data_IF_573141268934
#
_entry.id   IF_573141268934
#
_cell.length_a   1.000
_cell.length_b   1.000
_cell.length_c   1.000
_cell.angle_alpha   90.00
_cell.angle_beta   90.00
_cell.angle_gamma   90.00
#
_symmetry.space_group_name_H-M   'P 1'
#
loop_
_entity.id
_entity.type
_entity.pdbx_description
1 polymer ?
#
# COMPACT_ATOMS: atom_id res chain seq x y z
N UNK A 1 42.24 -14.92 45.74
CA UNK A 1 42.65 -16.49 45.68
C UNK A 1 42.37 -17.48 44.48
N UNK A 2 43.21 -17.53 43.84
CA UNK A 2 43.65 -19.38 43.21
C UNK A 2 42.57 -20.19 43.37
N UNK A 3 42.43 -20.97 42.31
CA UNK A 3 43.00 -21.98 41.71
C UNK A 3 42.25 -22.20 40.56
N UNK A 4 42.77 -22.35 39.11
CA UNK A 4 43.47 -23.29 38.12
C UNK A 4 42.80 -24.61 38.03
N UNK A 5 42.46 -24.46 36.44
CA UNK A 5 43.12 -25.79 35.78
C UNK A 5 41.95 -27.10 35.76
N UNK A 6 41.71 -27.85 34.87
CA UNK A 6 42.95 -28.71 33.58
C UNK A 6 41.29 -29.10 32.36
N UNK A 7 41.89 -29.07 31.11
CA UNK A 7 42.33 -30.28 30.17
C UNK A 7 41.53 -31.58 30.58
N UNK A 8 40.80 -31.38 28.99
CA UNK A 8 40.91 -32.93 28.88
C UNK A 8 40.70 -33.19 26.44
N UNK A 9 41.99 -33.43 26.15
CA UNK A 9 41.88 -33.57 25.03
C UNK A 9 41.86 -35.23 24.57
N UNK A 10 41.30 -35.63 23.56
CA UNK A 10 41.44 -36.61 22.75
C UNK A 10 40.39 -36.65 21.82
N UNK A 11 40.49 -36.58 20.48
CA UNK A 11 40.89 -37.68 19.28
C UNK A 11 39.94 -38.82 18.68
N UNK A 12 39.26 -38.45 18.19
CA UNK A 12 40.05 -38.51 16.43
C UNK A 12 39.26 -39.96 16.15
N UNK A 13 38.78 -40.22 14.88
CA UNK A 13 38.77 -41.06 13.92
C UNK A 13 38.05 -40.68 12.53
N UNK A 14 38.78 -41.11 11.86
CA UNK A 14 38.21 -40.89 10.05
C UNK A 14 37.74 -42.25 9.76
N UNK A 15 36.82 -42.73 8.99
CA UNK A 15 35.99 -43.93 8.33
C UNK A 15 35.88 -43.16 6.93
N UNK A 16 36.66 -43.59 5.51
CA UNK A 16 36.10 -43.36 4.48
C UNK A 16 36.05 -44.91 4.13
N UNK A 17 35.07 -45.17 3.48
CA UNK A 17 34.39 -46.25 2.87
C UNK A 17 33.42 -45.78 1.06
N UNK A 18 33.99 -45.56 0.31
CA UNK A 18 33.81 -46.81 -1.03
C UNK A 18 32.74 -46.38 -1.87
N UNK A 19 32.30 -46.02 -2.88
CA UNK A 19 32.17 -45.83 -4.08
C UNK A 19 31.49 -47.43 -4.23
N UNK A 20 30.66 -47.57 -4.91
CA UNK A 20 29.81 -48.32 -5.69
C UNK A 20 28.85 -47.97 -6.80
N UNK A 21 29.71 -48.23 -8.07
CA UNK A 21 28.74 -48.03 -8.70
C UNK A 21 28.35 -49.32 -9.92
N UNK A 22 26.71 -48.88 -10.23
CA UNK A 22 26.08 -50.81 -10.65
C UNK A 22 25.45 -49.86 -11.57
N UNK A 23 26.28 -50.04 -12.65
CA UNK A 23 24.97 -49.98 -14.07
C UNK A 23 24.43 -51.12 -14.23
N UNK A 24 22.88 -50.92 -14.66
CA UNK A 24 22.22 -51.90 -15.18
C UNK A 24 20.44 -51.45 -15.60
N UNK A 25 20.73 -51.72 -17.25
CA UNK A 25 19.73 -51.94 -18.07
C UNK A 25 18.33 -51.05 -17.98
N UNK A 26 18.63 -51.04 -19.26
CA UNK A 26 16.74 -50.23 -20.18
C UNK A 26 15.97 -51.03 -19.90
N UNK A 27 15.11 -50.58 -19.23
CA UNK A 27 13.31 -51.31 -19.24
C UNK A 27 12.82 -49.64 -19.69
N UNK A 28 11.66 -50.23 -21.11
CA UNK A 28 11.09 -49.32 -21.55
C UNK A 28 9.53 -49.31 -20.62
N UNK A 29 9.10 -48.63 -20.15
CA UNK A 29 8.06 -48.26 -19.28
C UNK A 29 6.95 -47.41 -19.75
N UNK A 30 5.89 -47.33 -20.26
CA UNK A 30 4.54 -46.86 -21.14
C UNK A 30 4.44 -45.65 -20.26
N UNK A 31 4.33 -44.49 -20.60
CA UNK A 31 4.15 -42.80 -20.68
C UNK A 31 2.33 -43.05 -20.13
N UNK A 32 2.12 -43.19 -18.85
CA UNK A 32 0.34 -42.80 -18.77
C UNK A 32 0.39 -41.40 -19.13
N UNK A 33 -1.01 -41.46 -20.00
CA UNK A 33 -1.50 -40.47 -20.62
C UNK A 33 -2.33 -39.57 -19.14
N UNK A 34 -1.55 -38.53 -18.50
CA UNK A 34 -2.58 -37.46 -17.54
C UNK A 34 -3.47 -36.93 -17.94
N UNK A 35 -4.49 -36.64 -17.48
CA UNK A 35 -5.67 -35.79 -17.42
C UNK A 35 -5.46 -34.96 -18.32
N UNK A 36 -6.24 -34.35 -19.47
CA UNK A 36 -6.34 -33.73 -20.14
C UNK A 36 -6.95 -32.77 -19.63
N UNK A 37 -5.62 -31.55 -19.12
CA UNK A 37 -6.03 -30.33 -18.99
C UNK A 37 -7.57 -29.56 -19.59
N UNK A 38 -8.34 -29.10 -18.90
CA UNK A 38 -8.95 -28.53 -19.23
C UNK A 38 -8.27 -26.61 -19.80
N UNK A 39 -8.77 -25.54 -20.86
CA UNK A 39 -8.35 -24.43 -21.59
C UNK A 39 -8.53 -23.44 -19.55
N UNK A 40 -7.74 -23.07 -19.14
CA UNK A 40 -7.86 -21.69 -18.38
C UNK A 40 -8.06 -20.57 -19.05
N UNK A 41 -9.85 -20.49 -19.05
CA UNK A 41 -9.98 -19.39 -19.82
C UNK A 41 -8.90 -18.26 -19.56
N UNK A 42 -8.33 -17.42 -20.04
CA UNK A 42 -7.52 -16.33 -19.85
C UNK A 42 -8.75 -15.24 -19.57
N UNK A 43 -9.38 -14.70 -18.67
CA UNK A 43 -9.72 -13.43 -18.61
C UNK A 43 -8.83 -12.52 -18.82
N UNK A 44 -8.92 -11.90 -20.62
CA UNK A 44 -8.06 -10.87 -20.51
C UNK A 44 -8.90 -9.77 -19.82
N UNK A 45 -9.01 -9.21 -18.52
CA UNK A 45 -9.57 -7.99 -18.43
C UNK A 45 -8.59 -7.19 -19.15
N UNK A 46 -8.89 -6.08 -20.01
CA UNK A 46 -8.67 -5.15 -20.35
C UNK A 46 -8.91 -3.87 -19.73
N UNK A 47 -7.63 -2.99 -18.44
CA UNK A 47 -7.76 -2.28 -18.15
C UNK A 47 -8.89 -0.81 -18.62
N UNK A 48 -9.93 -0.50 -18.19
CA UNK A 48 -10.87 0.22 -18.72
C UNK A 48 -9.65 1.57 -19.01
N UNK A 49 -9.65 1.86 -20.11
CA UNK A 49 -8.89 3.46 -20.83
C UNK A 49 -9.76 4.67 -20.50
N UNK A 50 -10.55 4.45 -19.41
CA UNK A 50 -11.57 5.49 -19.36
C UNK A 50 -12.32 5.52 -17.75
N UNK A 51 -12.33 6.50 -17.45
CA UNK A 51 -12.85 6.85 -15.95
C UNK A 51 -14.04 6.16 -15.96
N UNK A 52 -14.05 5.64 -14.80
CA UNK A 52 -15.40 5.22 -14.60
C UNK A 52 -16.67 5.93 -14.67
N UNK A 53 -17.97 5.29 -15.08
CA UNK A 53 -19.42 6.44 -15.62
C UNK A 53 -19.62 7.01 -14.04
N UNK A 54 -19.26 6.56 -12.93
CA UNK A 54 -19.86 6.56 -11.24
C UNK A 54 -19.13 7.83 -11.14
N UNK A 55 -18.07 8.59 -11.79
CA UNK A 55 -17.32 9.93 -11.40
C UNK A 55 -17.50 10.78 -12.39
N UNK A 56 -17.94 10.66 -13.15
CA UNK A 56 -18.24 11.76 -14.33
C UNK A 56 -19.61 12.66 -13.77
N UNK A 57 -20.50 12.19 -12.61
CA UNK A 57 -21.70 14.07 -12.60
C UNK A 57 -20.87 14.13 -11.30
N UNK A 58 -21.06 15.08 -11.28
CA UNK A 58 -20.58 16.76 -9.87
C UNK A 58 -22.18 16.18 -9.18
N UNK A 59 -21.73 16.02 -7.87
CA UNK A 59 -22.38 15.57 -6.83
C UNK A 59 -22.49 17.33 -6.21
N UNK A 60 -21.19 18.25 -6.24
CA UNK A 60 -21.22 19.53 -5.75
C UNK A 60 -20.87 20.36 -6.51
N UNK A 61 -20.85 22.11 -5.80
CA UNK A 61 -20.40 22.78 -6.68
C UNK A 61 -18.22 22.52 -6.58
N UNK A 62 -17.25 23.24 -7.67
CA UNK A 62 -15.95 23.41 -7.10
C UNK A 62 -15.73 23.85 -6.18
N UNK A 63 -14.66 23.36 -5.33
CA UNK A 63 -14.20 23.94 -3.96
C UNK A 63 -12.56 23.59 -4.01
N UNK A 64 -11.92 24.12 -5.14
CA UNK A 64 -10.63 23.89 -4.64
C UNK A 64 -10.40 25.41 -4.13
N UNK A 65 -8.97 25.16 -3.60
CA UNK A 65 -8.67 26.10 -3.14
C UNK A 65 -7.90 27.63 -4.22
N UNK A 66 -8.05 28.44 -4.26
CA UNK A 66 -7.95 29.89 -5.03
C UNK A 66 -6.11 29.54 -5.72
N UNK A 67 -6.44 29.72 -6.99
CA UNK A 67 -4.81 29.60 -7.63
C UNK A 67 -4.47 27.94 -7.78
N UNK A 68 -5.59 26.82 -7.58
CA UNK A 68 -5.41 25.73 -7.81
C UNK A 68 -5.23 25.18 -9.76
N UNK A 69 -4.42 25.01 -9.90
CA UNK A 69 -4.62 24.47 -11.50
C UNK A 69 -5.10 22.99 -11.53
N UNK A 70 -6.39 22.95 -12.45
CA UNK A 70 -7.17 21.65 -12.51
C UNK A 70 -6.66 20.66 -13.79
N UNK A 71 -5.75 21.11 -14.12
CA UNK A 71 -4.85 20.43 -15.87
C UNK A 71 -3.68 20.04 -14.86
N UNK A 72 -3.17 19.58 -13.78
CA UNK A 72 -2.10 18.69 -13.37
C UNK A 72 -2.66 17.19 -12.95
N UNK A 73 -3.71 17.06 -12.28
CA UNK A 73 -3.98 15.77 -12.36
C UNK A 73 -4.85 15.24 -13.58
N UNK A 74 -4.55 14.38 -13.55
CA UNK A 74 -4.90 13.34 -14.96
C UNK A 74 -6.48 12.94 -14.80
N UNK A 75 -6.91 12.61 -13.61
CA UNK A 75 -8.58 11.99 -13.41
C UNK A 75 -8.76 12.55 -11.65
N UNK A 76 -9.70 12.11 -11.72
CA UNK A 76 -10.95 12.35 -10.17
C UNK A 76 -9.77 11.48 -9.36
N UNK A 77 -9.29 12.18 -8.10
CA UNK A 77 -8.95 11.73 -6.52
C UNK A 77 -9.77 10.66 -5.79
N UNK A 78 -9.94 9.58 -5.33
CA UNK A 78 -10.11 8.86 -4.40
C UNK A 78 -9.46 9.28 -2.88
N UNK A 79 -9.91 9.99 -2.05
CA UNK A 79 -9.85 10.56 -0.84
C UNK A 79 -10.52 9.71 0.21
N UNK A 80 -9.64 9.32 1.19
CA UNK A 80 -10.11 8.19 2.58
C UNK A 80 -10.19 9.81 3.67
N UNK A 81 -11.08 10.00 4.06
CA UNK A 81 -11.77 11.63 4.44
C UNK A 81 -11.67 10.74 6.21
N UNK A 82 -10.79 10.49 6.99
CA UNK A 82 -10.74 9.52 7.88
C UNK A 82 -11.29 10.05 8.63
N UNK A 83 -11.15 11.07 9.56
CA UNK A 83 -12.41 11.18 10.72
C UNK A 83 -13.74 11.54 10.28
N UNK A 84 -14.10 11.84 9.20
CA UNK A 84 -15.44 12.22 8.85
C UNK A 84 -15.97 10.44 8.14
N UNK A 85 -15.56 9.71 8.27
CA UNK A 85 -15.78 8.09 8.54
C UNK A 85 -15.87 7.90 6.97
N UNK A 86 -15.41 8.28 6.20
CA UNK A 86 -15.95 8.34 4.29
C UNK A 86 -14.87 8.43 3.48
N UNK A 87 -15.48 7.83 2.61
CA UNK A 87 -14.63 7.84 1.33
C UNK A 87 -15.29 8.74 0.31
N UNK A 88 -14.27 9.50 -0.44
CA UNK A 88 -14.67 10.73 -1.34
C UNK A 88 -14.32 10.44 -2.82
N UNK A 89 -14.60 10.57 -3.62
CA UNK A 89 -13.72 11.16 -5.02
C UNK A 89 -14.08 12.15 -5.69
N UNK A 90 -13.36 13.32 -5.97
CA UNK A 90 -12.90 14.16 -6.05
C UNK A 90 -12.40 14.78 -7.36
N UNK A 91 -13.36 15.48 -8.54
CA UNK A 91 -12.21 15.24 -10.04
C UNK A 91 -11.80 17.07 -10.09
N UNK A 92 -10.34 16.89 -10.89
CA UNK A 92 -9.74 17.78 -11.22
C UNK A 92 -9.99 19.66 -10.76
N UNK A 93 -11.51 19.66 -10.70
CA UNK A 93 -12.08 20.76 -10.65
C UNK A 93 -12.75 21.00 -9.02
N UNK A 94 -12.42 20.05 -8.01
CA UNK A 94 -12.65 19.98 -6.77
C UNK A 94 -14.36 19.42 -6.44
N UNK A 95 -15.03 19.44 -7.19
CA UNK A 95 -16.35 18.63 -7.34
C UNK A 95 -16.22 17.02 -6.63
N UNK A 96 -16.77 17.01 -6.18
CA UNK A 96 -17.17 15.20 -5.14
C UNK A 96 -17.92 14.56 -6.34
N UNK A 97 -17.92 13.78 -7.07
CA UNK A 97 -18.33 13.00 -7.40
C UNK A 97 -19.18 11.39 -7.54
N UNK A 98 -18.67 11.05 -6.22
CA UNK A 98 -18.80 10.01 -5.53
C UNK A 98 -18.52 10.22 -4.15
N UNK A 99 -19.47 9.37 -2.86
CA UNK A 99 -19.47 9.42 -1.56
C UNK A 99 -19.59 8.09 -1.12
N UNK A 100 -18.86 7.45 -0.18
CA UNK A 100 -19.59 6.34 0.42
C UNK A 100 -18.84 6.62 2.26
N UNK A 101 -19.85 6.17 2.75
CA UNK A 101 -20.94 5.60 2.80
C UNK A 101 -22.31 6.77 2.90
N UNK A 102 -23.05 6.60 2.27
CA UNK A 102 -24.52 7.31 2.42
C UNK A 102 -25.30 7.18 2.96
N UNK A 103 -26.52 7.82 3.33
CA UNK A 103 -27.76 7.08 4.20
C UNK A 103 -28.42 5.70 3.36
N UNK A 104 -28.19 4.74 4.05
CA UNK A 104 -28.96 3.70 3.37
C UNK A 104 -27.67 2.84 2.61
N UNK A 105 -26.38 3.10 2.48
CA UNK A 105 -25.31 2.18 2.31
C UNK A 105 -25.08 0.91 2.85
N UNK A 106 -25.19 1.49 4.21
CA UNK A 106 -24.41 0.39 4.95
C UNK A 106 -25.58 -0.52 5.48
N UNK A 107 -25.45 -2.16 5.55
CA UNK A 107 -26.43 -2.59 6.00
C UNK A 107 -26.82 -2.37 7.38
N UNK A 108 -28.06 -3.19 7.96
CA UNK A 108 -28.27 -2.48 9.21
C UNK A 108 -27.55 -3.46 10.34
N UNK A 109 -27.11 -2.65 11.43
CA UNK A 109 -25.81 -3.22 11.56
C UNK A 109 -24.10 -3.17 11.38
N UNK A 110 -24.38 -3.08 10.49
CA UNK A 110 -22.49 -2.67 9.95
C UNK A 110 -22.25 -1.19 9.72
N UNK A 111 -20.88 -0.94 10.31
CA UNK A 111 -20.11 0.19 10.29
C UNK A 111 -19.03 0.22 9.15
N UNK A 112 -18.86 1.76 9.05
CA UNK A 112 -17.68 2.03 8.01
C UNK A 112 -17.24 3.46 9.27
N UNK A 113 -16.41 2.75 9.95
CA UNK A 113 -15.29 3.60 10.93
C UNK A 113 -13.55 4.06 10.41
N UNK A 114 -13.11 5.37 10.81
CA UNK A 114 -11.92 5.48 10.89
C UNK A 114 -11.07 5.22 9.34
N UNK A 115 -11.94 5.29 7.99
CA UNK A 115 -11.11 4.95 6.70
C UNK A 115 -9.48 5.12 6.79
N UNK A 116 -8.59 4.61 6.64
CA UNK A 116 -7.14 5.09 6.52
C UNK A 116 -6.83 4.92 5.10
N UNK A 117 -5.91 4.07 4.52
CA UNK A 117 -5.55 4.09 3.36
C UNK A 117 -6.94 3.44 2.12
N UNK A 118 -6.58 3.73 0.73
CA UNK A 118 -7.96 3.40 -0.47
C UNK A 118 -7.72 3.01 -1.38
N UNK A 119 -7.35 2.48 -2.23
CA UNK A 119 -7.33 1.85 -3.64
C UNK A 119 -8.21 1.17 -4.44
N UNK A 120 -7.95 1.36 -5.78
CA UNK A 120 -8.91 0.81 -6.36
C UNK A 120 -8.55 -0.52 -6.67
N UNK A 121 -9.41 -1.30 -6.83
CA UNK A 121 -9.25 -2.40 -7.49
C UNK A 121 -8.36 -2.37 -8.89
N UNK A 122 -7.65 -3.23 -9.57
CA UNK A 122 -7.41 -3.40 -10.92
C UNK A 122 -8.28 -3.34 -12.13
N UNK A 123 -9.32 -3.55 -11.77
CA UNK A 123 -10.50 -3.33 -12.80
C UNK A 123 -11.08 -2.13 -12.24
N UNK A 124 -10.84 -1.16 -11.35
CA UNK A 124 -11.54 -0.44 -11.19
C UNK A 124 -12.88 -0.31 -10.58
N UNK A 125 -13.07 -1.90 -10.59
CA UNK A 125 -15.35 -1.63 -10.09
C UNK A 125 -15.38 -1.52 -8.39
N UNK A 126 -13.94 -1.74 -7.42
CA UNK A 126 -13.94 -2.06 -6.06
C UNK A 126 -13.38 -1.00 -5.55
N UNK A 127 -13.62 -0.41 -4.41
CA UNK A 127 -12.06 0.31 -3.63
C UNK A 127 -11.98 -0.99 -2.45
N UNK A 128 -10.84 -1.30 -2.21
CA UNK A 128 -10.14 -1.89 -1.21
C UNK A 128 -9.76 -0.71 0.05
N UNK A 129 -10.49 -0.88 1.12
CA UNK A 129 -10.39 0.52 2.35
C UNK A 129 -9.63 -0.25 3.46
N UNK A 130 -8.38 0.07 4.11
CA UNK A 130 -8.32 0.18 5.38
C UNK A 130 -9.08 1.03 6.38
N UNK A 131 -9.79 0.00 7.30
CA UNK A 131 -10.27 0.45 8.81
C UNK A 131 -9.66 0.79 10.38
N UNK A 132 -8.58 1.35 9.98
CA UNK A 132 -7.28 0.60 10.78
C UNK A 132 -7.26 0.72 12.54
N UNK A 133 -8.11 1.62 12.73
CA UNK A 133 -8.67 1.81 14.27
C UNK A 133 -9.96 0.54 14.84
N UNK A 134 -10.55 -0.06 13.59
CA UNK A 134 -11.70 -0.82 13.73
C UNK A 134 -11.04 -1.96 13.18
N UNK A 135 -9.92 -2.58 12.84
CA UNK A 135 -9.21 -3.81 12.65
C UNK A 135 -9.64 -4.37 11.58
N UNK A 136 -9.80 -3.90 10.34
CA UNK A 136 -10.70 -4.46 9.21
C UNK A 136 -10.27 -3.73 8.12
N UNK A 137 -10.15 -5.09 6.81
CA UNK A 137 -10.26 -4.46 5.38
C UNK A 137 -11.72 -4.39 5.05
N UNK A 138 -12.25 -3.45 4.16
CA UNK A 138 -13.37 -3.50 3.67
C UNK A 138 -13.59 -3.28 1.77
N UNK A 139 -13.76 -3.88 1.41
CA UNK A 139 -14.01 -4.07 -0.23
C UNK A 139 -15.21 -3.03 -0.43
N UNK A 140 -15.28 -2.04 -1.42
CA UNK A 140 -16.37 -1.49 -1.54
C UNK A 140 -16.54 -1.42 -3.21
N UNK A 141 -17.97 -1.88 -3.65
CA UNK A 141 -18.31 -1.64 -5.21
C UNK A 141 -18.88 -0.30 -5.01
N UNK A 142 -18.07 -0.18 -6.10
CA UNK A 142 -18.40 1.68 -6.71
C UNK A 142 -19.67 1.92 -7.23
N UNK A 143 -19.86 0.98 -7.70
CA UNK A 143 -21.51 1.16 -8.52
C UNK A 143 -22.73 1.25 -7.63
N UNK A 144 -22.82 0.07 -6.58
CA UNK A 144 -23.81 -0.07 -5.59
C UNK A 144 -23.73 0.38 -4.34
N UNK A 145 -22.52 0.94 -4.33
CA UNK A 145 -22.16 1.39 -2.84
C UNK A 145 -22.42 0.34 -1.92
N UNK A 146 -21.79 -1.12 -1.82
CA UNK A 146 -22.10 -1.92 -0.54
C UNK A 146 -20.35 -2.34 -0.48
N UNK A 147 -20.13 -2.45 0.52
CA UNK A 147 -19.24 -3.72 0.94
C UNK A 147 -19.51 -4.95 0.97
N UNK A 148 -18.76 -5.35 -0.23
CA UNK A 148 -19.32 -6.88 -0.89
C UNK A 148 -18.14 -7.75 -0.16
N UNK A 149 -17.33 -7.35 0.27
CA UNK A 149 -16.14 -8.31 0.98
C UNK A 149 -15.42 -7.40 2.52
N UNK A 150 -15.49 -8.42 4.02
CA UNK A 150 -14.54 -7.64 4.97
C UNK A 150 -14.01 -8.77 5.41
N UNK A 151 -12.52 -8.24 5.40
CA UNK A 151 -11.23 -9.02 6.61
C UNK A 151 -11.12 -8.52 7.85
N UNK A 152 -11.35 -9.09 8.93
CA UNK A 152 -10.67 -8.61 10.48
C UNK A 152 -12.38 -9.09 10.97
N UNK A 153 -12.00 -8.75 12.04
CA UNK A 153 -13.20 -8.26 13.20
C UNK A 153 -13.28 -6.76 13.26
N UNK A 154 -14.53 -6.89 13.21
CA UNK A 154 -14.86 -4.87 13.82
C UNK A 154 -14.65 -4.94 15.32
N UNK A 155 -13.97 -4.08 15.60
CA UNK A 155 -13.89 -3.26 17.21
C UNK A 155 -12.73 -4.86 17.42
N UNK A 156 -11.87 -5.29 17.04
CA UNK A 156 -11.12 -6.82 18.14
C UNK A 156 -10.12 -6.67 17.63
N UNK A 157 -8.91 -6.38 17.75
CA UNK A 157 -7.43 -6.55 17.34
C UNK A 157 -7.16 -8.45 17.73
N UNK A 158 -5.86 -8.49 16.86
CA UNK A 158 -5.36 -9.97 16.98
C UNK A 158 -4.76 -10.03 15.80
N UNK A 159 -4.24 -11.23 16.18
CA UNK A 159 -3.06 -12.40 15.42
C UNK A 159 -3.97 -13.35 14.93
N UNK A 160 -4.66 -13.54 14.95
CA UNK A 160 -5.69 -15.00 14.76
C UNK A 160 -5.98 -15.05 12.86
N UNK A 161 -6.39 -16.33 12.50
CA UNK A 161 -7.19 -15.92 11.76
C UNK A 161 -8.27 -14.69 11.37
N UNK A 162 -8.63 -14.33 10.32
CA UNK A 162 -9.53 -13.10 10.38
C UNK A 162 -9.37 -12.13 11.42
N UNK A 163 -7.93 -11.91 11.69
CA UNK A 163 -7.85 -10.73 12.81
C UNK A 163 -7.06 -9.78 12.56
N UNK A 164 -6.84 -8.40 12.81
CA UNK A 164 -6.05 -8.06 12.26
C UNK A 164 -5.78 -6.65 13.45
N UNK A 165 -4.30 -6.16 13.39
CA UNK A 165 -3.88 -5.36 14.84
C UNK A 165 -3.17 -3.91 13.80
N UNK A 166 -4.10 -2.75 13.42
CA UNK A 166 -3.82 -1.91 13.18
C UNK A 166 -3.23 -2.19 11.22
N UNK A 167 -4.05 -2.40 10.34
CA UNK A 167 -4.08 -2.54 9.04
C UNK A 167 -3.53 -1.45 8.91
N UNK A 168 -2.72 -1.34 8.10
CA UNK A 168 -2.88 0.13 7.14
C UNK A 168 -2.88 -0.08 5.96
N UNK A 169 -1.91 -0.21 4.68
CA UNK A 169 -2.24 0.13 3.37
C UNK A 169 -2.83 -1.58 3.11
N UNK A 170 -4.11 -1.43 2.16
CA UNK A 170 -4.64 -2.74 1.47
C UNK A 170 -4.62 -2.45 0.33
N UNK A 171 -3.85 -3.76 -0.48
CA UNK A 171 -4.18 -3.52 -2.35
C UNK A 171 -4.67 -4.89 -2.49
N UNK A 172 -5.50 -4.56 -3.26
CA UNK A 172 -6.07 -6.46 -4.51
C UNK A 172 -4.77 -6.42 -5.80
N UNK A 173 -4.54 -7.31 -5.81
CA UNK A 173 -3.52 -7.67 -7.00
C UNK A 173 -4.34 -8.04 -8.41
N UNK A 174 -3.65 -8.52 -9.25
CA UNK A 174 -4.23 -8.31 -10.64
C UNK A 174 -5.08 -10.32 -10.61
N UNK A 175 -4.60 -10.78 -9.60
CA UNK A 175 -5.06 -12.31 -9.07
C UNK A 175 -6.50 -11.98 -8.44
N UNK A 176 -6.53 -10.93 -7.52
CA UNK A 176 -7.72 -11.30 -6.61
C UNK A 176 -7.24 -11.09 -5.45
N UNK A 177 -5.77 -11.43 -5.06
CA UNK A 177 -5.50 -11.49 -3.44
C UNK A 177 -5.59 -9.94 -3.29
N UNK A 178 -5.62 -10.04 -1.63
CA UNK A 178 -4.90 -8.45 -0.91
C UNK A 178 -3.80 -8.95 -0.50
N UNK A 179 -2.95 -7.76 -0.54
CA UNK A 179 -2.02 -7.94 0.08
C UNK A 179 -1.98 -6.72 1.30
N UNK A 180 -1.48 -6.97 2.54
CA UNK A 180 -1.74 -5.84 3.13
C UNK A 180 -0.39 -5.84 4.55
N UNK A 181 -0.43 -4.37 4.89
CA UNK A 181 0.51 -4.55 6.47
C UNK A 181 -0.11 -4.46 7.44
N UNK A 182 -0.05 -5.32 8.20
CA UNK A 182 -0.57 -5.70 10.02
C UNK A 182 0.41 -5.06 10.94
N UNK A 183 0.69 -3.94 11.52
CA UNK A 183 1.47 -2.98 11.57
C UNK A 183 1.72 -3.39 13.38
N UNK A 184 0.82 -3.71 13.82
CA UNK A 184 1.13 -3.96 15.33
C UNK A 184 1.68 -5.93 15.33
N UNK A 185 1.31 -5.90 14.62
CA UNK A 185 1.38 -7.53 14.38
C UNK A 185 2.62 -8.05 13.45
N UNK A 186 3.34 -6.92 13.05
CA UNK A 186 4.51 -7.33 12.36
C UNK A 186 5.14 -7.98 11.09
N UNK A 187 3.78 -8.03 10.53
CA UNK A 187 3.66 -8.79 9.33
C UNK A 187 2.92 -7.97 7.92
N UNK A 188 3.13 -8.98 7.08
CA UNK A 188 2.68 -8.75 5.54
C UNK A 188 1.63 -10.02 5.46
N UNK A 189 0.38 -9.70 5.06
CA UNK A 189 -0.41 -10.64 5.08
C UNK A 189 -0.64 -10.47 3.24
N UNK A 190 -1.00 -11.73 2.52
CA UNK A 190 -1.59 -12.21 1.66
C UNK A 190 -3.01 -13.29 1.83
N UNK A 191 -3.94 -12.38 1.64
CA UNK A 191 -5.36 -13.07 1.57
C UNK A 191 -6.02 -13.50 0.30
N UNK A 192 -6.30 -14.76 0.49
CA UNK A 192 -7.09 -15.27 -0.92
C UNK A 192 -8.67 -14.58 -1.29
N UNK A 193 -9.20 -14.35 -2.37
CA UNK A 193 -10.51 -14.09 -2.70
C UNK A 193 -11.72 -14.62 -2.35
N UNK A 194 -12.58 -13.79 -1.23
CA UNK A 194 -13.37 -14.29 -0.29
C UNK A 194 -13.22 -15.08 1.07
N UNK A 195 -11.79 -14.95 1.28
CA UNK A 195 -10.93 -16.22 2.92
C UNK A 195 -11.43 -14.93 3.89
N UNK A 196 -11.68 -15.48 4.79
CA UNK A 196 -11.06 -15.47 6.32
C UNK A 196 -10.11 -15.95 6.89
N UNK A 197 -8.83 -16.23 6.31
CA UNK A 197 -7.70 -16.49 6.72
C UNK A 197 -6.37 -15.92 5.84
N UNK A 198 -5.52 -16.24 6.29
CA UNK A 198 -4.42 -15.70 5.54
C UNK A 198 -4.26 -16.71 4.70
N UNK A 199 -3.76 -16.25 3.04
CA UNK A 199 -3.24 -17.11 2.25
C UNK A 199 -1.74 -17.78 2.48
N UNK A 200 -1.13 -16.36 2.89
CA UNK A 200 0.44 -16.29 3.11
C UNK A 200 0.41 -15.42 4.82
N UNK A 201 1.26 -15.20 5.31
CA UNK A 201 2.34 -14.69 6.22
C UNK A 201 3.72 -14.49 5.72
N UNK A 202 4.06 -12.68 5.46
CA UNK A 202 5.73 -12.97 5.29
C UNK A 202 6.02 -12.10 6.44
N UNK A 203 7.07 -13.08 7.20
CA UNK A 203 7.42 -12.28 8.44
C UNK A 203 7.01 -13.51 9.39
N UNK A 204 7.10 -13.25 10.68
CA UNK A 204 6.37 -14.10 11.81
C UNK A 204 5.68 -12.61 12.63
N UNK A 205 4.06 -13.67 13.02
CA UNK A 205 3.52 -13.22 14.02
C UNK A 205 4.21 -12.99 15.08
N UNK A 206 3.37 -11.40 15.50
CA UNK A 206 4.65 -11.13 16.91
C UNK A 206 3.95 -9.62 17.17
N UNK A 207 4.20 -9.19 18.34
CA UNK A 207 3.79 -8.00 18.56
C UNK A 207 5.63 -7.22 19.30
N UNK A 208 6.24 -7.62 18.98
CA UNK A 208 7.93 -7.03 18.81
C UNK A 208 8.19 -7.00 18.02
N UNK A 209 8.10 -5.94 17.31
CA UNK A 209 8.10 -5.41 15.67
C UNK A 209 10.08 -4.99 15.81
N UNK A 210 10.97 -5.05 15.24
CA UNK A 210 12.07 -4.33 14.46
C UNK A 210 12.39 -5.23 13.52
N UNK A 211 13.29 -4.82 12.94
CA UNK A 211 14.08 -4.67 12.00
C UNK A 211 14.94 -6.15 11.49
N UNK A 212 14.77 -7.38 11.06
CA UNK A 212 15.03 -8.24 10.93
C UNK A 212 14.71 -9.37 9.31
N UNK A 213 14.48 -8.50 8.40
CA UNK A 213 13.54 -9.14 7.28
C UNK A 213 14.30 -10.22 6.49
N UNK A 214 13.71 -11.56 6.49
CA UNK A 214 12.27 -11.61 6.24
C UNK A 214 11.68 -12.37 7.47
N UNK A 215 12.14 -12.41 8.66
CA UNK A 215 11.13 -13.08 9.63
C UNK A 215 10.87 -12.00 10.88
N UNK A 216 11.29 -10.54 10.91
CA UNK A 216 11.10 -9.95 11.53
C UNK A 216 10.63 -8.52 10.63
N UNK A 217 9.49 -7.54 10.83
CA UNK A 217 9.14 -6.59 10.39
C UNK A 217 9.17 -5.53 11.21
N UNK A 218 9.78 -4.14 11.06
CA UNK A 218 9.90 -3.18 12.29
C UNK A 218 8.52 -2.21 12.18
N UNK A 219 7.29 -2.88 12.23
CA UNK A 219 6.20 -2.39 11.72
C UNK A 219 6.03 -1.63 10.55
N UNK A 220 5.45 -3.05 9.81
CA UNK A 220 5.12 -2.96 8.51
C UNK A 220 3.76 -1.25 8.24
N UNK A 221 4.16 -0.58 7.48
CA UNK A 221 3.43 0.54 7.40
C UNK A 221 2.26 0.19 6.27
N UNK A 222 3.18 -0.03 4.92
CA UNK A 222 2.65 -0.32 3.53
C UNK A 222 3.58 -1.34 2.83
N UNK A 223 2.89 -1.94 2.07
CA UNK A 223 3.60 -2.98 0.50
C UNK A 223 3.05 -2.69 -0.75
N UNK A 224 3.81 -1.55 -1.07
CA UNK A 224 3.29 -1.15 -2.45
C UNK A 224 3.95 -1.95 -3.69
N UNK A 225 2.99 -2.31 -4.30
CA UNK A 225 3.51 -3.04 -5.93
C UNK A 225 4.45 -2.10 -6.57
N UNK A 226 5.74 -2.79 -7.09
CA UNK A 226 6.53 -2.24 -8.21
C UNK A 226 6.21 -2.38 -9.61
N UNK A 227 7.08 -2.03 -10.71
CA UNK A 227 6.87 -2.34 -12.20
C UNK A 227 7.57 -3.67 -11.99
N UNK A 228 8.11 -3.86 -11.63
CA UNK A 228 9.34 -5.25 -11.44
C UNK A 228 8.10 -6.39 -10.97
N UNK A 229 7.21 -6.18 -10.57
CA UNK A 229 6.35 -7.06 -9.40
C UNK A 229 6.90 -7.37 -8.30
N UNK A 230 7.81 -6.57 -7.44
CA UNK A 230 8.10 -6.70 -5.98
C UNK A 230 7.90 -5.61 -5.20
N UNK A 231 8.09 -5.76 -4.35
CA UNK A 231 7.15 -4.49 -3.14
C UNK A 231 8.08 -3.82 -2.74
N UNK A 232 7.59 -2.90 -2.43
CA UNK A 232 8.14 -1.54 -1.22
C UNK A 232 8.11 -1.96 0.02
N UNK A 233 8.26 -2.44 0.98
CA UNK A 233 7.50 -2.68 2.06
C UNK A 233 8.54 -1.46 3.19
N UNK A 234 7.43 -0.26 3.89
CA UNK A 234 7.92 0.17 4.66
C UNK A 234 7.79 0.26 5.79
N UNK A 235 8.78 0.35 6.99
CA UNK A 235 8.50 0.23 7.95
C UNK A 235 8.89 1.21 9.03
N UNK A 236 8.30 1.55 10.24
CA UNK A 236 8.02 2.64 11.20
C UNK A 236 9.33 2.84 11.67
N UNK A 237 9.37 1.31 12.48
CA UNK A 237 10.26 1.06 13.37
C UNK A 237 11.88 0.66 12.67
N UNK A 238 12.84 1.43 12.88
CA UNK A 238 13.84 1.58 12.23
C UNK A 238 14.40 2.45 11.18
N UNK A 239 13.12 2.52 10.21
CA UNK A 239 13.57 4.33 9.53
C UNK A 239 13.79 3.30 7.79
N UNK A 240 12.98 2.21 7.88
CA UNK A 240 13.43 1.07 6.74
C UNK A 240 12.41 0.73 5.18
N UNK A 241 13.34 0.80 4.86
CA UNK A 241 12.07 0.94 2.94
C UNK A 241 12.86 -0.37 2.30
N UNK A 242 12.45 -1.66 2.36
CA UNK A 242 12.78 -2.75 1.82
C UNK A 242 12.01 -3.42 0.36
N UNK A 243 12.82 -3.66 -0.58
CA UNK A 243 11.97 -4.05 -2.01
C UNK A 243 12.14 -5.86 -1.40
N UNK A 244 11.19 -6.41 -1.62
CA UNK A 244 10.64 -7.80 -1.01
C UNK A 244 9.91 -8.27 -2.77
N UNK A 245 10.03 -10.04 -2.64
CA UNK A 245 8.92 -10.65 -3.02
C UNK A 245 8.23 -11.30 -2.68
N UNK A 246 5.98 -11.58 -3.15
CA UNK A 246 5.90 -12.99 -2.44
C UNK A 246 6.32 -13.80 -1.38
N UNK A 247 7.87 -14.02 -1.54
CA UNK A 247 8.13 -15.35 -0.88
C UNK A 247 8.89 -14.11 0.24
N UNK A 248 8.82 -13.18 0.43
CA UNK A 248 9.54 -12.36 1.92
C UNK A 248 10.97 -12.57 1.44
N UNK A 249 11.25 -12.96 0.10
CA UNK A 249 12.86 -12.59 -0.09
C UNK A 249 13.48 -11.38 -0.17
N UNK A 250 14.47 -10.65 0.56
CA UNK A 250 14.59 -9.01 0.69
C UNK A 250 15.47 -8.68 -0.59
N UNK A 251 15.28 -8.25 -1.49
CA UNK A 251 16.44 -7.57 -2.65
C UNK A 251 17.35 -6.65 -2.12
N UNK A 252 16.84 -5.73 -1.27
CA UNK A 252 17.28 -4.61 -0.88
C UNK A 252 16.55 -3.90 0.28
N UNK A 253 17.27 -3.13 1.34
CA UNK A 253 17.02 -2.18 2.78
C UNK A 253 17.72 -0.88 2.08
N UNK A 254 16.58 -0.50 2.65
CA UNK A 254 17.34 0.94 2.64
C UNK A 254 16.52 1.98 3.07
N UNK A 255 17.53 2.69 4.21
CA UNK A 255 17.43 3.83 4.86
C UNK A 255 17.06 5.26 3.94
N UNK A 256 15.71 5.63 3.27
CA UNK A 256 15.37 6.86 3.43
C UNK A 256 16.17 8.24 4.02
N UNK A 257 16.79 9.03 3.25
CA UNK A 257 17.60 10.31 3.61
C UNK A 257 16.82 11.27 4.52
N UNK A 258 17.03 11.39 5.84
CA UNK A 258 16.49 12.57 6.36
C UNK A 258 14.71 11.87 6.96
N UNK A 259 14.12 10.85 6.93
CA UNK A 259 12.96 10.29 7.31
C UNK A 259 12.81 9.39 8.64
N UNK A 260 12.40 10.03 9.68
CA UNK A 260 12.28 9.64 10.72
C UNK A 260 10.91 8.74 11.06
N UNK A 261 10.17 8.66 10.61
CA UNK A 261 8.87 7.74 10.28
C UNK A 261 8.41 7.30 8.60
N UNK A 262 9.22 6.55 8.23
CA UNK A 262 8.63 6.35 6.76
C UNK A 262 7.15 5.97 7.10
N UNK A 263 6.08 6.44 6.33
CA UNK A 263 5.06 5.86 6.19
C UNK A 263 4.59 5.19 4.93
N UNK A 264 4.77 6.13 3.82
CA UNK A 264 4.73 5.09 2.41
C UNK A 264 5.81 5.41 1.68
N UNK A 265 6.20 4.70 0.77
CA UNK A 265 6.78 4.35 -0.11
C UNK A 265 6.40 3.74 -1.65
N UNK A 266 6.57 4.94 -2.62
CA UNK A 266 5.94 4.33 -4.05
C UNK A 266 7.33 4.35 -5.13
N UNK A 267 7.45 3.64 -6.39
CA UNK A 267 8.24 3.34 -7.07
C UNK A 267 8.03 4.76 -7.87
N UNK A 268 8.96 5.53 -8.13
CA UNK A 268 8.65 6.73 -8.89
C UNK A 268 8.96 6.72 -10.43
N UNK A 269 9.92 5.23 -10.64
CA UNK A 269 10.74 5.20 -11.99
C UNK A 269 11.89 3.74 -11.15
N UNK A 270 12.31 3.02 -11.90
CA UNK A 270 12.82 1.93 -11.67
C UNK A 270 14.27 2.52 -10.90
N UNK A 271 14.46 2.14 -9.75
CA UNK A 271 15.68 2.38 -9.05
C UNK A 271 15.42 3.79 -8.27
N UNK A 272 14.12 4.54 -8.37
CA UNK A 272 14.03 6.01 -7.48
C UNK A 272 12.64 6.08 -6.75
N UNK A 273 12.40 6.46 -5.76
CA UNK A 273 11.32 5.69 -5.18
C UNK A 273 10.91 7.60 -4.67
N UNK A 274 9.56 7.25 -4.03
CA UNK A 274 8.97 8.83 -3.28
C UNK A 274 8.62 7.98 -2.07
N UNK A 275 8.67 9.07 -0.87
CA UNK A 275 8.26 8.66 0.61
C UNK A 275 7.66 9.55 1.27
N UNK A 276 6.99 9.86 2.22
CA UNK A 276 6.81 10.79 3.19
C UNK A 276 7.32 10.29 4.94
N UNK A 277 7.77 11.09 5.75
CA UNK A 277 8.15 11.43 7.31
C UNK A 277 7.17 11.76 7.53
N UNK A 278 5.89 11.01 8.27
CA UNK A 278 4.78 10.84 9.28
C UNK A 278 5.26 12.12 10.35
N UNK A 279 5.65 13.04 10.26
CA UNK A 279 5.73 14.00 11.36
C UNK A 279 5.90 15.21 11.22
N UNK A 280 6.17 15.86 12.68
CA UNK A 280 5.57 17.66 12.34
C UNK A 280 6.94 18.48 13.01
N UNK A 281 7.76 18.92 11.79
CA UNK A 281 7.12 19.29 10.47
C UNK A 281 7.09 17.96 9.38
N UNK A 282 6.52 17.42 8.58
CA UNK A 282 6.41 16.18 7.74
C UNK A 282 7.59 16.60 6.95
N UNK A 283 8.02 15.34 6.17
CA UNK A 283 8.77 15.53 5.00
C UNK A 283 8.16 14.94 3.69
N UNK A 284 8.48 15.31 2.68
CA UNK A 284 8.44 14.52 1.17
C UNK A 284 9.36 14.68 0.46
N UNK A 285 9.88 13.12 0.15
CA UNK A 285 11.56 13.42 -0.62
C UNK A 285 11.28 12.27 -1.86
N UNK A 286 12.46 12.16 -2.89
CA UNK A 286 12.72 10.96 -3.60
C UNK A 286 14.26 10.79 -3.36
N UNK A 287 14.75 9.44 -3.53
CA UNK A 287 15.62 8.63 -3.23
C UNK A 287 16.01 7.72 -4.16
N UNK A 288 17.31 7.72 -3.95
CA UNK A 288 17.56 6.02 -4.80
C UNK A 288 17.69 4.98 -3.97
N UNK A 289 17.95 3.63 -4.97
CA UNK A 289 17.95 1.94 -4.59
C UNK A 289 19.30 1.82 -3.73
N UNK A 290 20.40 3.34 -3.54
CA UNK A 290 21.76 3.27 -2.71
C UNK A 290 21.16 4.19 -1.25
N UNK A 291 19.77 4.63 -1.55
CA UNK A 291 19.98 5.78 -0.03
C UNK A 291 20.04 7.06 -0.36
N UNK A 292 20.81 7.40 -1.53
CA UNK A 292 21.27 8.71 -2.15
C UNK A 292 19.44 9.47 -2.04
N UNK A 293 19.64 10.38 -1.51
CA UNK A 293 18.18 11.94 -1.58
C UNK A 293 18.52 12.37 -2.88
N UNK A 294 17.80 12.20 -3.76
CA UNK A 294 17.52 13.24 -5.54
C UNK A 294 16.81 14.75 -5.01
N UNK A 295 15.96 14.62 -4.03
CA UNK A 295 15.16 16.22 -4.03
C UNK A 295 14.17 15.44 -2.86
N UNK A 296 14.00 16.94 -2.19
CA UNK A 296 13.21 17.09 -0.64
C UNK A 296 12.63 18.54 -1.20
N UNK A 297 11.26 18.40 -1.32
CA UNK A 297 9.99 19.78 -0.51
C UNK A 297 10.97 20.32 0.19
N UNK A 298 10.96 21.56 -0.17
CA UNK A 298 11.24 22.82 0.77
C UNK A 298 9.92 24.27 0.58
N UNK A 299 9.39 24.06 1.34
CA UNK A 299 8.02 25.02 1.13
C UNK A 299 8.28 26.82 1.23
N UNK A 300 7.94 27.28 -0.02
CA UNK A 300 8.28 27.91 -0.32
C UNK A 300 8.01 29.18 0.99
N UNK A 301 8.47 30.59 1.20
CA UNK A 301 8.59 31.59 2.56
C UNK A 301 6.92 32.03 2.07
N UNK A 302 6.30 31.67 3.55
CA UNK A 302 4.65 31.75 3.38
C UNK A 302 3.91 31.06 3.60
N UNK A 303 4.50 29.66 2.53
CA UNK A 303 3.56 28.45 2.73
C UNK A 303 3.73 27.38 4.10
N UNK A 304 2.48 26.95 4.33
CA UNK A 304 2.76 26.04 5.93
C UNK A 304 3.73 24.69 4.88
N UNK A 305 4.30 24.25 6.54
CA UNK A 305 4.99 22.86 6.13
C UNK A 305 3.98 21.61 6.42
N UNK A 306 4.45 20.57 5.71
CA UNK A 306 3.44 19.70 6.00
C UNK A 306 3.45 18.96 7.29
N UNK A 307 2.29 18.72 7.59
CA UNK A 307 2.31 18.23 8.69
C UNK A 307 1.51 16.83 8.74
N UNK A 308 2.08 15.84 9.58
CA UNK A 308 2.26 14.06 9.48
C UNK A 308 1.13 13.98 7.67
N UNK A 309 2.15 14.14 6.72
CA UNK A 309 2.04 13.49 5.55
C UNK A 309 1.76 11.85 5.41
N UNK A 310 1.02 11.30 4.66
CA UNK A 310 0.91 9.84 5.08
C UNK A 310 1.20 8.81 4.32
N UNK A 311 0.84 9.59 3.25
CA UNK A 311 0.92 9.00 1.44
C UNK A 311 1.66 9.88 0.50
N UNK A 312 2.11 9.92 -0.77
CA UNK A 312 2.95 10.09 -2.03
C UNK A 312 2.55 9.82 -2.73
N UNK A 313 1.88 9.92 -3.94
CA UNK A 313 1.61 9.24 -5.54
C UNK A 313 2.31 9.73 -6.26
N UNK A 314 3.71 9.42 -6.86
CA UNK A 314 3.76 10.16 -8.16
C UNK A 314 2.45 10.45 -9.37
N UNK A 315 2.41 11.30 -10.00
CA UNK A 315 2.15 11.60 -11.01
C UNK A 315 2.47 11.66 -12.43
N UNK A 316 1.78 10.96 -13.63
CA UNK A 316 2.49 11.37 -15.06
C UNK A 316 3.43 12.77 -15.59
N UNK A 317 2.66 13.49 -14.73
CA UNK A 317 3.48 14.74 -14.95
C UNK A 317 4.77 15.05 -14.67
N UNK A 318 5.07 14.05 -13.40
CA UNK A 318 6.48 14.25 -12.57
C UNK A 318 5.81 14.84 -11.36
N UNK A 319 4.65 15.41 -11.10
CA UNK A 319 4.38 15.65 -9.78
C UNK A 319 3.72 14.96 -8.80
N UNK A 320 3.60 15.35 -7.35
CA UNK A 320 3.15 14.55 -6.60
C UNK A 320 1.75 14.83 -6.16
N UNK A 321 1.29 13.58 -6.15
CA UNK A 321 -0.39 13.70 -5.08
C UNK A 321 0.14 13.37 -3.29
N UNK A 322 -0.16 14.06 -2.54
CA UNK A 322 -0.35 13.79 -1.49
C UNK A 322 -1.12 14.11 -0.17
N UNK A 323 -2.09 13.66 0.40
CA UNK A 323 -2.50 13.83 1.94
C UNK A 323 -1.44 14.68 3.02
N UNK A 324 -1.89 15.36 2.96
CA UNK A 324 -1.18 16.06 4.21
C UNK A 324 -2.49 16.62 5.62
N UNK A 325 -2.58 15.38 6.21
CA UNK A 325 -3.56 15.04 7.21
C UNK A 325 -3.95 15.69 8.24
N UNK A 326 -2.80 16.57 9.08
CA UNK A 326 -3.21 17.29 10.29
C UNK A 326 -3.07 18.71 9.76
N UNK A 327 -3.01 18.90 8.32
CA UNK A 327 -3.47 20.40 7.86
C UNK A 327 -4.77 20.25 6.74
N UNK A 328 -5.30 19.11 6.89
CA UNK A 328 -6.45 18.61 6.54
C UNK A 328 -6.60 19.43 4.84
N UNK A 329 -5.81 18.49 4.21
CA UNK A 329 -5.82 18.84 2.81
C UNK A 329 -5.15 17.90 1.75
N UNK A 330 -5.74 17.80 0.78
CA UNK A 330 -4.96 17.12 -0.32
C UNK A 330 -4.17 17.93 -0.70
N UNK A 331 -3.18 17.60 -1.69
CA UNK A 331 -2.01 18.59 -2.37
C UNK A 331 -1.54 17.86 -3.94
N UNK A 332 -1.71 18.64 -4.37
CA UNK A 332 -0.48 18.43 -5.67
C UNK A 332 0.87 19.27 -5.55
N UNK A 333 1.96 18.76 -5.18
CA UNK A 333 3.49 19.51 -5.31
C UNK A 333 4.12 19.19 -6.88
N UNK A 334 4.61 20.42 -7.70
CA UNK A 334 5.66 20.64 -8.43
C UNK A 334 6.89 20.94 -7.85
N UNK A 335 7.48 19.47 -8.03
CA UNK A 335 9.09 19.34 -7.18
C UNK A 335 10.02 20.05 -8.07
N UNK A 336 9.79 20.70 -9.58
CA UNK A 336 10.91 21.86 -9.75
C UNK A 336 10.54 23.18 -9.41
N UNK A 337 9.53 23.03 -8.80
CA UNK A 337 9.40 24.47 -8.13
C UNK A 337 8.76 24.57 -6.60
N UNK A 338 8.85 23.45 -5.78
CA UNK A 338 8.25 23.16 -4.60
C UNK A 338 7.14 24.21 -4.69
N UNK A 339 5.87 23.89 -5.60
CA UNK A 339 4.83 25.30 -5.34
C UNK A 339 4.04 23.82 -5.34
N UNK A 340 2.84 24.50 -3.94
CA UNK A 340 1.75 23.48 -4.19
C UNK A 340 0.93 24.22 -5.38
N UNK A 341 0.59 23.10 -6.47
CA UNK A 341 -0.13 23.73 -7.77
C UNK A 341 -1.44 23.21 -7.59
N UNK A 342 -2.42 22.47 -7.02
CA UNK A 342 -3.10 21.91 -6.61
C UNK A 342 -3.89 21.89 -4.86
N UNK A 343 -5.11 21.78 -4.44
CA UNK A 343 -5.04 22.00 -3.16
C UNK A 343 -6.56 21.48 -3.05
N UNK A 344 -7.21 20.62 -2.65
CA UNK A 344 -8.76 20.34 -1.63
C UNK A 344 -8.57 19.87 -0.68
N UNK A 345 -9.95 20.90 0.07
CA UNK A 345 -9.04 20.89 1.74
C UNK A 345 -8.87 22.16 1.79
N UNK A 346 -9.29 22.74 3.15
CA UNK A 346 -8.71 24.21 3.52
C UNK A 346 -7.71 24.09 4.72
N UNK A 347 -6.83 24.45 3.91
CA UNK A 347 -5.20 24.48 5.61
C UNK A 347 -5.67 24.77 6.96
N UNK A 348 -5.47 23.49 7.65
CA UNK A 348 -5.90 23.73 9.19
C UNK A 348 -7.51 24.17 9.70
N UNK A 349 -8.14 23.54 8.62
CA UNK A 349 -9.58 23.72 8.78
C UNK A 349 -10.14 22.39 8.85
N UNK A 350 -10.65 21.44 9.61
CA UNK A 350 -11.30 20.48 9.46
C UNK A 350 -12.95 20.64 9.16
N UNK A 351 -13.16 19.52 8.75
CA UNK A 351 -14.39 20.20 8.58
C UNK A 351 -15.31 18.68 7.13
N UNK A 352 -16.31 18.24 7.14
CA UNK A 352 -17.63 17.84 6.25
C UNK A 352 -18.29 18.00 5.28
N UNK A 353 -17.99 19.46 5.06
CA UNK A 353 -18.51 20.73 4.20
C UNK A 353 -17.85 20.14 3.00
N UNK A 354 -18.43 20.01 1.43
CA UNK A 354 -17.97 20.48 0.12
C UNK A 354 -16.49 21.13 0.40
N UNK A 355 -15.43 20.75 0.03
CA UNK A 355 -14.46 21.89 -0.07
C UNK A 355 -13.40 21.63 0.98
N UNK A 356 -14.11 20.85 2.07
CA UNK A 356 -13.40 20.93 3.68
C UNK A 356 -13.32 19.34 3.65
N UNK A 357 -11.78 18.67 4.57
CA UNK A 357 -11.91 17.54 5.14
C UNK A 357 -11.19 17.33 6.24
N UNK A 358 -11.08 16.48 6.94
CA UNK A 358 -11.06 16.15 8.52
C UNK A 358 -9.79 14.74 8.46
N UNK A 359 -8.64 15.17 8.67
CA UNK A 359 -7.60 14.02 8.38
C UNK A 359 -7.69 13.13 7.10
N UNK A 360 -7.83 13.33 6.11
CA UNK A 360 -7.37 12.61 4.93
C UNK A 360 -6.22 12.02 5.17
N UNK A 361 -6.65 10.51 5.28
CA UNK A 361 -5.15 9.81 5.56
C UNK A 361 -4.98 9.01 4.01
N UNK A 362 -5.55 8.42 3.20
CA UNK A 362 -5.27 7.65 1.75
C UNK A 362 -5.57 8.66 0.38
N UNK A 363 -4.62 8.49 -0.89
CA UNK A 363 -5.42 9.02 -1.74
C UNK A 363 -5.25 8.35 -2.54
N UNK A 364 -5.84 8.23 -4.07
CA UNK A 364 -4.97 6.83 -5.08
C UNK A 364 -6.12 7.97 -6.23
N UNK A 365 -5.71 7.61 -7.75
CA UNK A 365 -6.07 8.25 -8.99
C UNK A 365 -7.74 7.50 -9.33
N UNK A 366 -8.43 7.66 -9.47
CA UNK A 366 -9.23 6.99 -10.43
C UNK A 366 -8.90 6.19 -11.20
N UNK A 367 -9.29 4.90 -11.86
CA UNK A 367 -8.89 4.04 -13.06
C UNK A 367 -9.21 5.17 -14.57
N UNK A 368 -8.18 5.25 -15.14
CA UNK A 368 -7.15 4.53 -15.57
C UNK A 368 -5.16 4.70 -14.72
N UNK A 369 -5.57 5.74 -13.91
CA UNK A 369 -4.51 6.24 -13.17
C UNK A 369 -3.96 5.59 -11.98
N UNK A 370 -4.87 4.82 -11.50
CA UNK A 370 -4.62 4.56 -10.34
C UNK A 370 -3.50 3.94 -9.42
N UNK A 371 -2.58 3.99 -9.00
CA UNK A 371 -1.40 2.98 -8.72
C UNK A 371 -1.42 1.70 -9.52
N UNK A 372 -2.25 1.14 -8.45
CA UNK A 372 -2.54 -0.49 -9.23
C UNK A 372 -2.24 -0.65 -10.54
N UNK A 373 -2.96 0.29 -11.13
CA UNK A 373 -3.25 -0.20 -12.88
C UNK A 373 -1.90 -0.06 -13.70
N UNK A 374 -1.37 1.14 -12.95
CA UNK A 374 -0.07 1.35 -13.27
C UNK A 374 1.28 0.74 -13.31
N UNK A 375 1.08 0.05 -12.23
CA UNK A 375 2.28 -1.08 -11.68
C UNK A 375 1.92 -2.27 -12.38
N UNK A 376 0.57 -2.55 -12.47
CA UNK A 376 -0.09 -3.95 -13.50
C UNK A 376 0.21 -3.69 -14.89
N UNK A 377 -0.17 -3.23 -15.46
CA UNK A 377 0.34 -2.19 -17.16
C UNK A 377 1.68 -2.28 -17.61
N UNK A 378 2.84 -2.37 -16.14
CA UNK A 378 4.21 -2.08 -16.81
C UNK A 378 4.98 -3.80 -16.29
N UNK A 379 4.27 -4.51 -15.83
CA UNK A 379 4.53 -6.12 -15.55
C UNK A 379 4.40 -6.33 -16.85
N UNK A 380 4.97 -6.42 -18.18
CA UNK A 380 5.30 -6.86 -19.35
C UNK A 380 4.66 -8.23 -19.36
N UNK A 381 3.61 -8.10 -20.49
CA UNK A 381 3.17 -9.42 -21.33
C UNK A 381 4.63 -10.51 -21.06
N UNK A 382 4.46 -11.90 -20.62
CA UNK A 382 5.53 -12.60 -20.85
C UNK A 382 5.67 -13.33 -22.31
#
# INVERSE_FOLDING_TARGET
>A
MRAVMRHGRQLGMSASVLLAILLAACGTAARPTGPTGHPIAKSSSSASSTVPAAFEQPLTAPALRPGSDPSVLPGPVLIADRSNNRLIVVNPKGEITWIFPRTGDLAPGQTFLVPDDAFFTPDGKEIVVTEEDDFVISVVDVATHRIVYRYGTPGAEGMGPNQLWNPDDAMMLPDGYIITADIKNCRILLIAPGSHAPASIIGTSTNACYHDPPAHWGSPNGAFPMANGHYLVTEINGDWVDEIDLTGHVYNSIHPPGVSYPSDTNEVSPGAYVTVSYSNPGVLETFNSSGALLWQYAPLAGQPQLNQPSLAEPLPNGDFLLNDDYNQRVIVIDPRTDQVVWQYGITGQPGSSPGYLDKPDGVDLAPPYSLDIRHASSMGKP
#
